data_IF_769467838424
#
_entry.id   IF_769467838424
#
_cell.length_a   1.000
_cell.length_b   1.000
_cell.length_c   1.000
_cell.angle_alpha   90.00
_cell.angle_beta   90.00
_cell.angle_gamma   90.00
#
_symmetry.space_group_name_H-M   'P 1'
#
loop_
_entity.id
_entity.type
_entity.pdbx_description
1 polymer ?
#
# COMPACT_ATOMS: atom_id res chain seq x y z
N UNK A 1 33.11 -16.26 -6.63
CA UNK A 1 31.68 -15.62 -6.62
C UNK A 1 31.66 -14.58 -8.01
N UNK A 2 31.74 -13.53 -7.37
CA UNK A 2 31.59 -12.77 -8.63
C UNK A 2 31.94 -13.20 -10.21
N UNK A 3 33.10 -13.26 -9.96
CA UNK A 3 33.70 -13.28 -11.14
C UNK A 3 33.30 -15.00 -11.75
N UNK A 4 32.82 -15.62 -11.21
CA UNK A 4 32.16 -16.99 -11.54
C UNK A 4 31.02 -16.90 -12.63
N UNK A 5 29.99 -16.03 -11.34
CA UNK A 5 28.68 -15.88 -12.04
C UNK A 5 28.72 -14.77 -13.42
N UNK A 6 30.08 -13.54 -13.65
CA UNK A 6 30.21 -12.99 -14.87
C UNK A 6 30.92 -14.15 -16.20
N UNK A 7 31.15 -15.46 -15.93
CA UNK A 7 31.78 -16.48 -16.93
C UNK A 7 30.76 -16.97 -17.22
N UNK A 8 29.66 -17.08 -16.21
CA UNK A 8 28.74 -17.91 -16.36
C UNK A 8 27.75 -17.30 -17.30
N UNK A 9 27.34 -15.94 -17.27
CA UNK A 9 26.70 -15.61 -18.14
C UNK A 9 26.88 -14.76 -19.47
N UNK A 10 28.18 -15.20 -19.75
CA UNK A 10 29.61 -14.90 -20.49
C UNK A 10 28.91 -16.38 -21.90
N UNK A 11 28.83 -17.70 -21.37
CA UNK A 11 28.50 -18.93 -22.14
C UNK A 11 27.30 -19.27 -22.34
N UNK A 12 26.31 -18.00 -21.50
CA UNK A 12 24.92 -18.77 -22.56
C UNK A 12 24.13 -17.45 -22.96
N UNK A 13 23.94 -17.70 -23.87
CA UNK A 13 22.64 -16.67 -24.65
C UNK A 13 22.59 -15.42 -23.84
N UNK A 14 22.94 -14.25 -23.75
CA UNK A 14 22.21 -12.89 -23.56
C UNK A 14 20.97 -12.65 -23.14
N UNK A 15 19.44 -13.58 -23.33
CA UNK A 15 18.32 -13.14 -23.80
C UNK A 15 18.10 -13.57 -22.26
N UNK A 16 18.45 -15.04 -21.75
CA UNK A 16 17.65 -15.52 -20.53
C UNK A 16 17.51 -14.93 -19.44
N UNK A 17 18.97 -14.20 -18.75
CA UNK A 17 18.48 -13.03 -17.25
C UNK A 17 19.10 -11.70 -17.78
N UNK A 18 18.41 -10.13 -17.43
CA UNK A 18 19.50 -9.23 -17.96
C UNK A 18 20.50 -9.32 -16.55
N UNK A 19 21.40 -8.91 -17.13
CA UNK A 19 22.69 -8.86 -15.90
C UNK A 19 22.15 -7.68 -15.33
N UNK A 20 21.78 -6.92 -15.09
CA UNK A 20 20.82 -5.72 -14.01
C UNK A 20 20.05 -6.85 -13.06
N UNK A 21 19.01 -8.12 -13.32
CA UNK A 21 18.06 -8.63 -12.77
C UNK A 21 18.80 -9.65 -11.57
N UNK A 22 20.01 -10.43 -11.99
CA UNK A 22 20.59 -10.89 -11.17
C UNK A 22 21.57 -10.13 -10.05
N UNK A 23 22.16 -8.67 -10.60
CA UNK A 23 22.18 -7.78 -9.25
C UNK A 23 21.79 -7.75 -8.65
N UNK A 24 20.18 -7.18 -8.72
CA UNK A 24 19.03 -7.01 -7.98
C UNK A 24 18.97 -8.25 -7.19
N UNK A 25 18.97 -9.26 -7.21
CA UNK A 25 18.47 -10.61 -6.45
C UNK A 25 19.25 -10.54 -5.51
N UNK A 26 21.18 -10.57 -5.95
CA UNK A 26 22.40 -10.89 -5.28
C UNK A 26 22.04 -10.28 -3.89
N UNK A 27 21.87 -9.08 -3.76
CA UNK A 27 21.39 -8.48 -1.91
C UNK A 27 20.53 -8.72 -1.13
N UNK A 28 19.15 -9.27 -2.19
CA UNK A 28 18.16 -9.94 -1.52
C UNK A 28 18.21 -11.30 -0.62
N UNK A 29 19.10 -12.11 -1.52
CA UNK A 29 20.07 -13.31 -1.48
C UNK A 29 21.20 -12.87 -0.23
N UNK A 30 21.43 -12.19 0.32
CA UNK A 30 22.38 -12.06 1.33
C UNK A 30 21.59 -11.41 2.65
N UNK A 31 20.70 -10.62 2.47
CA UNK A 31 19.94 -10.28 3.38
C UNK A 31 19.27 -11.46 4.06
N UNK A 32 18.86 -12.84 3.31
CA UNK A 32 18.38 -13.83 3.92
C UNK A 32 19.55 -15.18 4.61
N UNK A 33 21.05 -14.34 3.99
CA UNK A 33 22.18 -15.01 4.61
C UNK A 33 22.53 -14.83 5.87
N UNK A 34 22.05 -14.01 6.78
CA UNK A 34 22.79 -13.43 7.83
C UNK A 34 22.35 -14.66 9.02
N UNK A 35 21.43 -15.27 8.81
CA UNK A 35 20.67 -15.90 9.93
C UNK A 35 21.15 -18.04 10.03
N UNK A 36 21.96 -17.88 8.90
CA UNK A 36 22.54 -19.57 9.06
C UNK A 36 23.35 -19.81 8.86
N UNK A 37 24.59 -20.24 8.97
CA UNK A 37 25.98 -21.17 8.69
C UNK A 37 25.69 -22.52 7.58
N UNK A 38 24.36 -21.81 6.45
CA UNK A 38 24.72 -22.91 5.64
C UNK A 38 25.48 -23.00 4.59
N UNK A 39 26.31 -23.60 4.12
CA UNK A 39 27.81 -23.74 3.33
C UNK A 39 26.96 -24.18 2.43
N UNK A 40 25.98 -23.20 1.35
CA UNK A 40 25.45 -23.59 -0.27
C UNK A 40 26.79 -24.05 -0.92
N UNK A 41 26.46 -24.74 -1.72
CA UNK A 41 26.71 -25.21 -3.07
C UNK A 41 25.77 -25.35 -4.43
N UNK A 42 24.94 -24.19 -4.07
CA UNK A 42 23.45 -24.81 -4.24
C UNK A 42 22.87 -23.45 -5.04
N UNK A 43 23.74 -22.12 -5.67
CA UNK A 43 23.34 -21.11 -6.51
C UNK A 43 23.52 -21.72 -8.19
N UNK A 44 24.22 -22.35 -8.16
CA UNK A 44 24.62 -23.05 -10.08
C UNK A 44 23.57 -23.66 -10.25
N UNK A 45 22.79 -25.00 -9.08
CA UNK A 45 21.39 -25.42 -9.28
C UNK A 45 20.26 -24.85 -9.36
N UNK A 46 20.13 -23.60 -8.65
CA UNK A 46 18.82 -22.75 -8.94
C UNK A 46 18.68 -22.46 -9.60
N UNK A 47 20.12 -22.19 -10.91
CA UNK A 47 20.07 -21.51 -12.52
C UNK A 47 19.54 -22.71 -12.96
N UNK A 48 20.22 -23.86 -13.05
CA UNK A 48 20.07 -24.86 -14.11
C UNK A 48 18.25 -25.15 -13.55
N UNK A 49 18.44 -24.84 -12.21
CA UNK A 49 15.94 -25.05 -12.32
C UNK A 49 15.28 -24.21 -13.08
N UNK A 50 15.80 -22.81 -12.91
CA UNK A 50 15.27 -22.01 -13.80
C UNK A 50 15.56 -22.26 -15.08
N UNK A 51 16.76 -22.37 -15.56
CA UNK A 51 17.05 -22.72 -17.31
C UNK A 51 16.03 -24.00 -17.14
N UNK A 52 16.08 -24.83 -17.24
CA UNK A 52 14.71 -25.75 -17.41
C UNK A 52 13.52 -25.64 -17.02
N UNK A 53 13.37 -24.55 -16.29
CA UNK A 53 12.01 -23.94 -16.57
C UNK A 53 11.27 -23.39 -17.20
N UNK A 54 12.24 -22.22 -18.45
CA UNK A 54 12.29 -21.75 -19.47
C UNK A 54 12.41 -22.76 -20.48
N UNK A 55 13.14 -23.84 -20.43
CA UNK A 55 12.64 -24.82 -21.74
C UNK A 55 11.56 -25.24 -21.50
N UNK A 56 11.36 -25.76 -20.59
CA UNK A 56 10.03 -26.75 -19.94
C UNK A 56 9.19 -25.99 -18.59
N UNK A 57 7.81 -25.34 -19.71
CA UNK A 57 6.88 -24.43 -18.85
C UNK A 57 5.89 -25.63 -17.95
N UNK A 58 6.05 -26.69 -18.16
CA UNK A 58 5.53 -27.66 -17.37
C UNK A 58 6.38 -28.30 -15.98
N UNK A 59 7.57 -27.89 -15.82
CA UNK A 59 8.55 -28.22 -14.66
C UNK A 59 7.89 -28.96 -13.69
N UNK A 60 7.47 -30.02 -13.60
CA UNK A 60 6.67 -30.72 -12.44
C UNK A 60 7.49 -30.19 -11.01
N UNK A 61 7.44 -30.24 -9.67
CA UNK A 61 7.62 -30.08 -8.73
C UNK A 61 8.77 -31.48 -8.22
N UNK A 62 8.34 -32.01 -8.75
CA UNK A 62 9.57 -33.49 -8.50
C UNK A 62 10.48 -33.65 -9.63
N UNK A 63 10.60 -33.22 -11.14
CA UNK A 63 11.31 -32.66 -11.79
C UNK A 63 12.60 -31.62 -11.26
N UNK A 64 12.09 -30.58 -10.59
CA UNK A 64 12.85 -29.21 -10.33
C UNK A 64 13.29 -30.06 -8.73
N UNK A 65 13.14 -30.78 -8.04
CA UNK A 65 13.94 -31.11 -6.62
C UNK A 65 14.60 -32.15 -7.72
N UNK A 66 14.91 -32.87 -8.50
CA UNK A 66 15.34 -34.01 -9.04
C UNK A 66 16.64 -33.43 -9.17
N UNK A 67 16.51 -32.34 -10.00
CA UNK A 67 17.27 -31.04 -11.00
C UNK A 67 18.75 -30.93 -9.69
N UNK A 68 17.71 -30.01 -8.64
CA UNK A 68 18.70 -29.76 -7.91
C UNK A 68 19.15 -31.13 -7.06
N UNK A 69 18.70 -32.13 -7.01
CA UNK A 69 19.62 -33.90 -6.50
C UNK A 69 20.35 -34.02 -7.50
N UNK A 70 20.20 -33.39 -8.66
CA UNK A 70 21.74 -34.44 -9.62
C UNK A 70 23.16 -34.05 -9.75
N UNK A 71 22.94 -32.98 -8.77
CA UNK A 71 24.28 -32.60 -8.38
C UNK A 71 25.03 -32.76 -7.29
N UNK A 72 24.71 -33.06 -6.66
CA UNK A 72 24.73 -33.36 -4.97
C UNK A 72 25.38 -34.90 -4.61
N UNK A 73 26.45 -35.45 -5.63
CA UNK A 73 27.32 -36.30 -5.31
C UNK A 73 28.16 -36.34 -4.03
N UNK A 74 27.63 -37.31 -2.90
CA UNK A 74 28.38 -37.37 -2.00
C UNK A 74 28.15 -36.71 -0.25
N UNK A 75 27.36 -35.75 -0.20
CA UNK A 75 27.14 -35.49 1.00
C UNK A 75 25.36 -35.90 1.14
N UNK A 76 24.63 -36.26 2.26
CA UNK A 76 24.00 -36.39 3.05
C UNK A 76 23.06 -35.24 3.26
N UNK A 77 22.71 -34.38 2.21
CA UNK A 77 21.50 -33.09 3.09
C UNK A 77 20.42 -33.30 3.08
N UNK A 78 20.10 -32.81 3.72
CA UNK A 78 18.13 -33.06 4.32
C UNK A 78 17.41 -32.42 3.12
N UNK A 79 16.79 -33.46 2.84
CA UNK A 79 15.25 -33.08 1.73
C UNK A 79 14.84 -31.58 2.07
N UNK A 80 14.39 -31.29 2.95
CA UNK A 80 14.07 -30.07 3.03
C UNK A 80 15.31 -28.61 2.41
N UNK A 81 16.42 -28.81 2.44
CA UNK A 81 17.31 -27.98 1.49
C UNK A 81 16.68 -28.13 0.08
N UNK A 82 16.37 -28.90 -0.46
CA UNK A 82 16.60 -29.39 -1.89
C UNK A 82 14.89 -28.61 -2.49
N UNK A 83 13.94 -28.67 -1.26
CA UNK A 83 12.37 -28.31 -1.60
C UNK A 83 12.75 -26.92 -1.65
N UNK A 84 13.45 -26.17 -0.36
CA UNK A 84 13.63 -25.08 -0.46
C UNK A 84 13.99 -24.46 -1.41
N UNK A 85 15.26 -24.24 -1.87
CA UNK A 85 16.28 -24.53 -3.60
C UNK A 85 15.21 -24.17 -4.69
N UNK A 86 14.19 -25.50 -4.76
CA UNK A 86 13.45 -25.06 -5.93
C UNK A 86 12.20 -24.22 -5.28
N UNK A 87 11.45 -24.06 -4.21
CA UNK A 87 10.81 -22.76 -3.86
C UNK A 87 11.47 -21.59 -4.09
N UNK A 88 12.69 -21.13 -3.98
CA UNK A 88 13.76 -19.91 -4.09
C UNK A 88 14.27 -19.81 -5.54
N UNK A 89 13.66 -20.62 -6.46
CA UNK A 89 14.40 -20.90 -7.96
C UNK A 89 12.87 -20.55 -8.71
N UNK A 90 11.60 -20.83 -8.18
CA UNK A 90 10.34 -20.79 -8.64
C UNK A 90 10.01 -19.07 -8.27
N UNK A 91 10.61 -19.10 -6.90
CA UNK A 91 9.97 -17.37 -6.54
C UNK A 91 10.75 -16.54 -7.71
N UNK A 92 11.98 -17.05 -7.51
CA UNK A 92 13.00 -15.82 -8.57
C UNK A 92 12.34 -15.76 -10.12
N UNK A 93 11.85 -16.87 -10.60
CA UNK A 93 11.78 -16.90 -12.26
C UNK A 93 10.07 -16.63 -12.13
N UNK A 94 9.14 -16.49 -11.38
CA UNK A 94 7.49 -16.01 -11.53
C UNK A 94 7.67 -15.04 -10.63
N UNK A 95 8.05 -14.80 -9.45
CA UNK A 95 8.03 -13.42 -8.43
C UNK A 95 6.60 -13.96 -7.76
N UNK A 96 7.00 -15.35 -7.46
CA UNK A 96 5.09 -16.33 -6.72
C UNK A 96 5.71 -16.46 -5.76
N UNK A 97 5.33 -16.16 -4.19
CA UNK A 97 5.58 -17.30 -2.97
C UNK A 97 5.24 -18.45 -2.84
N UNK A 98 5.83 -19.75 -3.59
CA UNK A 98 5.77 -21.31 -3.40
C UNK A 98 5.75 -21.91 -2.19
N UNK A 99 5.30 -22.49 -1.74
CA UNK A 99 5.73 -23.29 -0.84
C UNK A 99 5.29 -24.78 -0.92
N UNK A 100 6.38 -25.47 -0.98
CA UNK A 100 6.27 -27.38 -0.67
C UNK A 100 5.67 -27.82 0.76
N UNK A 101 4.58 -28.44 0.73
CA UNK A 101 4.31 -28.79 1.76
C UNK A 101 5.27 -29.59 2.58
N UNK A 102 5.46 -29.84 3.55
CA UNK A 102 5.98 -29.82 4.55
C UNK A 102 5.82 -30.73 5.81
N UNK A 103 6.13 -31.90 5.77
CA UNK A 103 5.37 -32.59 7.26
C UNK A 103 5.67 -32.19 8.91
N UNK A 104 6.89 -31.46 9.06
CA UNK A 104 7.01 -30.55 9.91
C UNK A 104 6.35 -29.46 9.89
N UNK A 105 4.95 -29.03 10.82
CA UNK A 105 4.59 -28.32 11.43
C UNK A 105 5.54 -26.98 12.30
N UNK A 106 6.29 -26.60 11.15
CA UNK A 106 7.10 -25.44 12.01
C UNK A 106 6.37 -24.53 11.59
N UNK A 107 5.85 -23.13 12.36
CA UNK A 107 4.84 -22.06 11.68
C UNK A 107 6.22 -21.35 11.69
N UNK A 108 6.82 -21.13 10.60
CA UNK A 108 7.97 -19.90 9.87
C UNK A 108 7.38 -18.85 9.97
N UNK A 109 7.79 -18.06 10.78
CA UNK A 109 6.89 -16.77 11.08
C UNK A 109 7.38 -15.90 10.01
N UNK A 110 6.52 -15.93 9.33
CA UNK A 110 6.90 -14.47 8.03
C UNK A 110 5.20 -14.07 7.85
N UNK A 111 5.31 -12.64 7.40
CA UNK A 111 4.30 -12.07 6.96
C UNK A 111 2.96 -12.66 6.39
N UNK A 112 1.85 -11.75 6.73
CA UNK A 112 0.22 -11.77 6.18
C UNK A 112 0.51 -12.30 3.86
N UNK A 113 1.81 -13.27 3.71
CA UNK A 113 2.00 -13.01 2.17
C UNK A 113 0.92 -14.35 1.49
N UNK A 114 0.67 -14.13 1.03
CA UNK A 114 -0.36 -15.68 0.18
C UNK A 114 0.64 -16.61 -0.02
N UNK A 115 0.86 -17.51 0.74
CA UNK A 115 1.46 -18.93 0.27
C UNK A 115 0.69 -19.56 -0.27
N UNK A 116 1.60 -19.90 -1.74
CA UNK A 116 1.07 -20.78 -2.32
C UNK A 116 1.28 -22.36 -2.28
N UNK A 117 0.40 -23.21 -2.43
CA UNK A 117 0.80 -24.88 -1.94
C UNK A 117 1.16 -25.78 -3.23
N UNK A 118 3.07 -25.84 -3.39
CA UNK A 118 3.12 -26.56 -4.30
C UNK A 118 3.33 -27.87 -4.44
N UNK A 119 2.08 -28.63 -5.06
CA UNK A 119 1.62 -30.48 -4.57
C UNK A 119 2.33 -31.10 -5.50
N UNK A 120 2.26 -32.52 -5.20
CA UNK A 120 3.58 -33.23 -6.03
C UNK A 120 2.74 -33.91 -7.34
N UNK A 121 1.60 -33.54 -7.87
CA UNK A 121 1.13 -33.25 -9.23
C UNK A 121 1.42 -32.35 -10.48
N UNK A 122 1.64 -31.15 -9.56
CA UNK A 122 0.95 -29.62 -10.28
C UNK A 122 2.47 -29.38 -11.23
N UNK A 123 2.54 -28.87 -12.13
CA UNK A 123 3.58 -27.86 -12.90
C UNK A 123 3.32 -26.46 -12.42
N UNK A 124 4.06 -25.65 -12.78
CA UNK A 124 4.39 -24.34 -12.26
C UNK A 124 3.10 -23.59 -12.70
N UNK A 125 2.78 -23.60 -14.72
CA UNK A 125 2.03 -23.20 -14.87
C UNK A 125 0.48 -23.91 -14.45
N UNK A 126 0.31 -24.88 -14.31
CA UNK A 126 -0.66 -25.12 -13.81
C UNK A 126 -1.08 -24.84 -12.54
N UNK A 127 -0.32 -24.69 -11.54
CA UNK A 127 -0.32 -24.04 -9.70
C UNK A 127 -0.64 -22.64 -10.96
N UNK A 128 0.41 -21.34 -11.36
CA UNK A 128 -0.31 -20.30 -11.68
C UNK A 128 -1.61 -20.43 -12.55
N UNK A 129 -2.17 -21.03 -12.98
CA UNK A 129 -3.19 -21.01 -13.63
C UNK A 129 -4.29 -21.16 -12.53
N UNK A 130 -4.28 -22.32 -11.87
CA UNK A 130 -5.25 -22.52 -10.90
C UNK A 130 -5.08 -21.15 -9.71
N UNK A 131 -3.99 -20.51 -9.04
CA UNK A 131 -4.42 -19.56 -8.34
C UNK A 131 -4.84 -18.44 -8.83
N UNK A 132 -4.82 -18.10 -10.22
CA UNK A 132 -5.35 -16.78 -10.92
C UNK A 132 -6.93 -17.01 -11.41
N UNK A 133 -7.20 -18.21 -11.59
CA UNK A 133 -8.54 -18.81 -11.82
C UNK A 133 -9.21 -18.71 -11.00
N UNK A 134 -9.18 -18.79 -10.05
CA UNK A 134 -9.62 -18.70 -8.73
C UNK A 134 -10.63 -17.59 -8.42
N UNK A 135 -9.81 -16.55 -9.05
CA UNK A 135 -10.05 -15.12 -8.97
C UNK A 135 -11.46 -14.46 -9.68
N UNK A 136 -11.41 -15.35 -10.79
CA UNK A 136 -12.46 -14.95 -12.47
C UNK A 136 -14.02 -15.32 -11.81
N UNK A 137 -14.03 -16.25 -10.35
CA UNK A 137 -15.31 -16.53 -10.38
C UNK A 137 -16.07 -15.74 -8.82
N UNK A 138 -15.28 -14.71 -8.71
CA UNK A 138 -15.29 -13.88 -7.41
C UNK A 138 -16.35 -12.69 -8.10
N UNK A 139 -17.69 -12.64 -7.12
CA UNK A 139 -18.62 -11.44 -7.59
C UNK A 139 -17.88 -9.96 -7.63
N UNK A 140 -17.92 -9.49 -8.32
CA UNK A 140 -17.39 -8.21 -8.47
C UNK A 140 -18.48 -7.06 -8.71
N UNK A 141 -18.61 -6.45 -8.20
CA UNK A 141 -19.33 -4.48 -8.40
C UNK A 141 -19.76 -4.61 -9.76
N UNK A 142 -21.09 -4.27 -9.75
CA UNK A 142 -21.84 -4.20 -11.28
C UNK A 142 -21.14 -2.55 -11.31
N UNK A 143 -20.04 -2.68 -12.29
CA UNK A 143 -19.53 -1.57 -12.80
C UNK A 143 -18.84 -1.43 -14.04
N UNK A 144 -18.97 -0.44 -15.31
CA UNK A 144 -19.00 -0.56 -16.14
C UNK A 144 -17.75 -0.50 -17.00
N UNK A 145 -17.19 1.16 -16.15
CA UNK A 145 -16.08 1.87 -16.04
C UNK A 145 -15.44 2.20 -15.17
N UNK A 146 -14.07 2.42 -14.86
CA UNK A 146 -13.50 3.28 -13.79
C UNK A 146 -13.53 4.37 -14.28
N UNK A 147 -13.39 5.66 -13.19
CA UNK A 147 -13.67 7.15 -13.30
C UNK A 147 -12.18 7.25 -13.68
N UNK A 148 -11.78 7.94 -14.82
CA UNK A 148 -10.48 8.52 -15.25
C UNK A 148 -9.63 9.26 -14.15
N UNK A 149 -10.18 9.71 -12.98
CA UNK A 149 -10.03 10.85 -12.04
C UNK A 149 -9.10 9.67 -11.12
N UNK A 150 -9.56 8.14 -11.32
CA UNK A 150 -9.10 7.15 -10.31
C UNK A 150 -7.44 6.94 -10.14
N UNK A 151 -7.11 6.93 -9.33
CA UNK A 151 -5.31 6.70 -9.08
C UNK A 151 -4.81 6.09 -7.63
N UNK A 152 -4.14 5.42 -6.64
CA UNK A 152 -3.80 5.60 -5.86
C UNK A 152 -3.32 6.67 -4.98
N UNK A 153 -3.08 7.20 -5.56
CA UNK A 153 -3.15 8.49 -4.94
C UNK A 153 -3.56 9.66 -4.15
N UNK A 154 -5.12 9.14 -5.38
CA UNK A 154 -6.26 10.19 -4.81
C UNK A 154 -6.79 9.12 -3.38
N UNK A 155 -7.19 8.03 -3.75
CA UNK A 155 -7.50 7.10 -2.46
C UNK A 155 -6.66 6.79 -1.27
N UNK A 156 -5.44 7.27 -1.20
CA UNK A 156 -4.54 7.52 -0.50
C UNK A 156 -4.79 8.79 0.54
N UNK A 157 -4.93 9.83 -0.65
CA UNK A 157 -5.15 11.23 -0.13
C UNK A 157 -6.34 11.73 -0.04
N UNK A 158 -7.65 11.13 -0.25
CA UNK A 158 -8.84 11.60 -0.17
C UNK A 158 -9.57 10.84 0.94
N UNK A 159 -9.25 9.24 0.57
CA UNK A 159 -10.32 7.61 1.11
C UNK A 159 -9.48 7.44 2.47
N UNK A 160 -8.17 8.04 2.61
CA UNK A 160 -7.46 7.26 3.77
C UNK A 160 -6.98 5.52 3.33
N UNK A 161 -7.08 5.64 2.41
CA UNK A 161 -6.08 4.11 2.00
C UNK A 161 -4.98 4.39 2.69
N UNK A 162 -4.07 3.42 2.76
CA UNK A 162 -2.73 2.99 2.72
C UNK A 162 -2.21 1.69 1.68
N UNK A 163 -0.82 1.86 1.39
CA UNK A 163 -0.15 1.07 0.15
C UNK A 163 0.40 0.46 1.05
N UNK A 164 0.46 -1.33 1.16
CA UNK A 164 1.66 -2.48 1.44
C UNK A 164 2.38 -2.34 0.03
N UNK A 165 3.76 -2.20 0.14
CA UNK A 165 4.51 -2.62 -1.35
C UNK A 165 4.64 -4.24 -0.82
N UNK A 166 4.24 -5.17 -1.97
CA UNK A 166 4.47 -6.86 -2.06
C UNK A 166 5.37 -6.99 -3.24
N UNK A 167 6.46 -7.78 -3.18
CA UNK A 167 7.00 -8.65 -4.18
C UNK A 167 6.09 -10.02 -4.44
N UNK A 168 5.55 -9.99 -4.18
CA UNK A 168 4.34 -11.32 -4.39
C UNK A 168 3.09 -10.71 -5.33
N UNK A 169 3.19 -11.08 -7.03
CA UNK A 169 2.16 -10.85 -7.69
C UNK A 169 0.55 -11.59 -7.31
N UNK A 170 0.54 -12.23 -6.79
CA UNK A 170 -0.66 -13.41 -6.05
C UNK A 170 -1.04 -12.38 -5.08
N UNK A 171 -0.42 -11.76 -4.13
CA UNK A 171 -0.94 -10.69 -3.16
C UNK A 171 -1.53 -9.15 -3.84
N UNK A 172 -0.70 -8.77 -5.38
CA UNK A 172 -1.71 -7.52 -6.09
C UNK A 172 -3.14 -7.60 -5.81
N UNK A 173 -3.20 -6.00 -5.17
CA UNK A 173 -4.77 -5.51 -5.30
C UNK A 173 -5.43 -6.67 -4.06
N UNK A 174 -5.11 -7.67 -3.36
CA UNK A 174 -5.57 -7.87 -1.96
C UNK A 174 -5.31 -6.60 -0.56
N UNK A 175 -7.30 -6.38 -0.10
CA UNK A 175 -7.09 -6.17 0.88
C UNK A 175 -6.31 -6.59 2.17
N UNK A 176 -5.71 -6.26 3.15
CA UNK A 176 -5.09 -6.80 4.68
C UNK A 176 -6.74 -6.93 5.11
N UNK A 177 -6.89 -8.36 5.52
CA UNK A 177 -7.96 -8.76 6.12
C UNK A 177 -7.72 -7.95 7.57
N UNK A 178 -7.29 -7.59 8.04
CA UNK A 178 -6.95 -7.17 9.65
C UNK A 178 -6.72 -5.37 9.30
N UNK A 179 -7.11 -5.40 8.29
CA UNK A 179 -6.77 -3.41 7.94
C UNK A 179 -7.28 -3.36 6.71
N UNK A 180 -9.06 -3.22 6.31
CA UNK A 180 -9.35 -3.62 5.29
C UNK A 180 -9.29 -2.20 4.01
N UNK A 181 -8.46 -1.34 4.46
CA UNK A 181 -7.79 0.17 4.02
C UNK A 181 -6.09 -0.13 3.53
N UNK A 182 -5.40 -0.85 3.90
CA UNK A 182 -4.25 -1.46 3.19
C UNK A 182 -4.32 -2.49 2.23
N UNK A 183 -4.27 -2.02 1.01
CA UNK A 183 -3.90 -2.36 -0.19
C UNK A 183 -2.67 -3.02 -0.38
N UNK A 184 -2.44 -4.07 -0.98
CA UNK A 184 -1.40 -5.00 -1.39
C UNK A 184 -1.17 -4.51 -2.33
N UNK A 185 0.22 -3.51 -3.39
CA UNK A 185 0.17 -3.57 -4.65
C UNK A 185 2.00 -3.71 -4.86
N UNK A 186 2.00 -4.51 -6.21
CA UNK A 186 3.07 -5.20 -6.74
C UNK A 186 3.71 -4.41 -7.16
N UNK A 187 5.43 -4.24 -6.51
CA UNK A 187 6.39 -3.41 -6.35
C UNK A 187 7.17 -3.36 -8.07
N UNK A 188 7.47 -5.15 -8.61
CA UNK A 188 8.45 -5.14 -9.83
C UNK A 188 7.63 -4.83 -11.03
N UNK A 189 7.31 -3.56 -11.42
CA UNK A 189 6.93 -3.20 -12.72
C UNK A 189 7.79 -4.29 -13.78
N UNK A 190 8.87 -3.80 -13.74
CA UNK A 190 9.89 -4.05 -14.60
C UNK A 190 10.07 -5.57 -14.88
N UNK A 191 10.14 -6.94 -14.03
CA UNK A 191 9.76 -7.77 -13.94
C UNK A 191 8.51 -8.53 -15.24
N UNK A 192 7.56 -7.36 -14.68
CA UNK A 192 6.55 -7.93 -15.61
C UNK A 192 6.49 -7.59 -17.11
N UNK A 193 7.33 -6.38 -17.29
CA UNK A 193 7.51 -5.59 -18.48
C UNK A 193 8.90 -6.88 -18.97
N UNK A 194 9.43 -7.25 -17.98
CA UNK A 194 10.85 -8.31 -19.04
C UNK A 194 9.91 -9.76 -19.61
N UNK A 195 8.90 -10.21 -18.73
CA UNK A 195 7.91 -11.20 -19.06
C UNK A 195 7.50 -11.01 -20.31
N UNK A 196 6.64 -9.41 -20.70
CA UNK A 196 5.76 -9.00 -21.70
C UNK A 196 7.06 -9.24 -22.95
N UNK A 197 8.22 -8.52 -22.57
CA UNK A 197 9.14 -8.19 -23.97
C UNK A 197 9.77 -9.84 -24.39
N UNK A 198 9.68 -10.70 -23.33
CA UNK A 198 10.64 -12.25 -23.60
C UNK A 198 9.08 -12.58 -24.72
N UNK A 199 8.32 -12.62 -24.13
CA UNK A 199 6.89 -13.25 -24.55
C UNK A 199 6.74 -12.77 -25.90
N UNK A 200 7.13 -11.66 -26.39
CA UNK A 200 7.06 -11.94 -28.11
C UNK A 200 7.96 -11.84 -28.97
N UNK A 201 8.98 -12.24 -28.23
CA UNK A 201 10.61 -13.12 -29.13
C UNK A 201 9.48 -14.25 -28.76
N UNK A 202 9.10 -14.72 -30.37
CA UNK A 202 8.25 -15.76 -30.81
C UNK A 202 8.55 -17.37 -30.38
N UNK A 203 9.98 -17.47 -29.20
CA UNK A 203 10.40 -18.90 -29.12
C UNK A 203 10.26 -19.31 -27.55
N UNK A 204 9.74 -18.01 -27.02
CA UNK A 204 10.38 -18.65 -25.64
C UNK A 204 8.75 -18.49 -24.53
N UNK A 205 9.42 -19.45 -23.68
CA UNK A 205 7.90 -19.73 -22.69
C UNK A 205 7.96 -18.89 -21.31
N UNK A 206 7.33 -18.29 -21.39
CA UNK A 206 6.97 -17.57 -20.36
C UNK A 206 6.45 -18.02 -18.65
N UNK A 207 7.42 -17.88 -17.58
CA UNK A 207 6.71 -18.71 -16.33
C UNK A 207 5.26 -17.84 -16.12
N UNK A 208 5.06 -16.52 -16.48
CA UNK A 208 3.58 -16.14 -15.92
C UNK A 208 2.85 -16.50 -17.35
N UNK A 209 1.58 -16.91 -17.80
CA UNK A 209 0.54 -16.68 -18.39
C UNK A 209 0.32 -15.24 -19.21
N UNK A 210 0.59 -15.30 -20.09
CA UNK A 210 0.75 -13.77 -21.06
C UNK A 210 -0.12 -12.77 -20.70
N UNK A 211 -1.71 -13.24 -21.01
CA UNK A 211 -2.58 -12.46 -20.47
C UNK A 211 -3.01 -11.60 -18.73
N UNK A 212 -2.49 -12.66 -18.10
CA UNK A 212 -2.10 -12.34 -16.76
C UNK A 212 -0.90 -11.31 -16.50
N UNK A 213 0.56 -11.01 -16.94
CA UNK A 213 1.26 -10.52 -17.33
C UNK A 213 0.90 -8.87 -17.84
N UNK A 214 -0.20 -8.72 -18.80
CA UNK A 214 -0.60 -7.58 -19.30
C UNK A 214 -1.62 -6.95 -18.66
N UNK A 215 -2.44 -8.36 -18.12
CA UNK A 215 -3.85 -7.17 -17.15
C UNK A 215 -2.85 -6.53 -15.54
N UNK A 216 -1.73 -7.34 -15.21
CA UNK A 216 -1.07 -6.74 -14.26
C UNK A 216 -0.15 -5.15 -14.35
N UNK A 217 0.12 -5.20 -15.60
CA UNK A 217 0.85 -4.29 -16.20
C UNK A 217 -0.22 -2.85 -16.38
N UNK A 218 -1.42 -3.41 -17.10
CA UNK A 218 -2.61 -2.85 -16.75
C UNK A 218 -3.35 -2.31 -16.15
N UNK A 219 -3.52 -2.88 -14.25
CA UNK A 219 -3.37 -2.69 -13.16
C UNK A 219 -2.64 -1.78 -12.48
N UNK A 220 -1.52 -1.72 -12.78
CA UNK A 220 -0.43 -0.61 -12.23
C UNK A 220 -0.27 0.39 -13.10
N UNK A 221 -0.80 0.48 -14.40
CA UNK A 221 -0.81 1.53 -15.31
C UNK A 221 -2.13 2.33 -14.74
N UNK A 222 -3.69 2.05 -14.35
CA UNK A 222 -4.83 2.34 -14.03
C UNK A 222 -4.84 2.55 -12.65
N UNK A 223 -3.36 2.39 -11.75
CA UNK A 223 -3.38 2.60 -10.42
C UNK A 223 -2.70 4.24 -10.20
N UNK A 224 -1.53 3.63 -11.12
CA UNK A 224 -0.57 4.94 -11.19
C UNK A 224 -0.35 5.19 -12.41
N UNK A 225 -1.24 6.45 -12.59
CA UNK A 225 -1.06 7.01 -14.10
C UNK A 225 0.00 8.10 -14.68
N UNK A 226 0.79 7.89 -15.69
CA UNK A 226 1.70 8.28 -16.08
C UNK A 226 1.88 10.14 -15.75
N UNK A 227 0.50 10.61 -16.49
CA UNK A 227 0.14 11.74 -16.99
C UNK A 227 -0.15 12.67 -15.78
N UNK A 228 -0.53 11.99 -14.55
CA UNK A 228 -0.78 12.70 -13.06
C UNK A 228 0.48 12.98 -12.48
N UNK A 229 0.42 14.32 -11.83
CA UNK A 229 1.68 14.69 -11.72
C UNK A 229 1.59 14.05 -9.62
N UNK A 230 0.25 13.79 -9.21
CA UNK A 230 -0.18 13.60 -7.93
C UNK A 230 0.77 12.10 -7.52
N UNK A 231 0.93 11.47 -8.50
CA UNK A 231 1.47 9.73 -8.67
C UNK A 231 2.41 9.88 -9.21
N UNK A 232 3.05 10.69 -9.71
CA UNK A 232 4.51 11.13 -9.61
C UNK A 232 5.21 11.42 -8.40
N UNK A 233 4.39 12.27 -8.04
CA UNK A 233 4.94 12.73 -6.44
C UNK A 233 4.70 11.35 -5.70
N UNK A 234 3.71 10.91 -5.49
CA UNK A 234 3.59 9.49 -4.79
C UNK A 234 4.73 8.72 -4.46
N UNK A 235 4.93 8.03 -5.94
CA UNK A 235 5.36 6.71 -5.86
C UNK A 235 7.05 7.49 -5.76
N UNK A 236 7.49 8.91 -6.20
CA UNK A 236 8.77 8.99 -5.38
C UNK A 236 9.07 9.33 -3.80
N UNK A 237 7.62 9.59 -3.43
CA UNK A 237 7.51 9.37 -1.65
C UNK A 237 7.70 8.14 -1.24
N UNK A 238 7.31 7.00 -2.03
CA UNK A 238 8.05 5.82 -2.29
C UNK A 238 8.46 5.11 -2.00
N UNK A 239 9.93 6.12 -3.43
CA UNK A 239 11.44 5.31 -3.88
C UNK A 239 10.72 4.45 -4.94
N UNK A 240 9.99 4.31 -5.86
CA UNK A 240 9.44 3.70 -6.30
C UNK A 240 9.18 4.31 -7.79
N UNK A 241 9.92 3.37 -8.99
CA UNK A 241 10.28 4.19 -10.03
C UNK A 241 9.34 3.52 -11.45
N UNK A 242 7.86 3.02 -11.23
CA UNK A 242 7.07 2.80 -12.25
C UNK A 242 7.44 3.45 -13.59
N UNK A 243 7.56 5.02 -13.27
CA UNK A 243 7.43 5.53 -14.92
C UNK A 243 8.55 5.82 -15.14
N UNK A 244 9.56 5.22 -14.98
CA UNK A 244 11.10 4.58 -15.80
C UNK A 244 10.69 4.12 -17.10
N UNK A 245 9.58 2.95 -17.23
CA UNK A 245 8.79 2.50 -18.31
C UNK A 245 8.09 2.77 -19.06
N UNK A 246 7.69 3.97 -18.38
CA UNK A 246 6.97 4.75 -19.51
C UNK A 246 5.65 4.37 -19.13
N UNK A 247 4.71 3.81 -19.77
CA UNK A 247 3.60 3.20 -20.41
C UNK A 247 3.32 1.36 -20.69
N UNK A 248 5.19 1.21 -21.03
CA UNK A 248 5.08 -0.13 -21.10
C UNK A 248 3.89 -0.57 -22.37
N UNK A 249 4.11 0.39 -23.54
CA UNK A 249 3.69 0.22 -24.47
C UNK A 249 2.22 -0.08 -25.04
N UNK A 250 1.75 0.13 -23.30
CA UNK A 250 0.23 -0.15 -23.30
C UNK A 250 -0.75 1.18 -23.23
N UNK A 251 -1.67 1.10 -23.55
CA UNK A 251 -2.93 2.14 -23.16
C UNK A 251 -3.80 2.03 -21.77
N UNK A 252 -3.68 3.32 -21.10
CA UNK A 252 -4.89 2.68 -20.14
C UNK A 252 -5.72 1.88 -20.61
N UNK A 253 -6.62 0.93 -19.95
CA UNK A 253 -7.60 0.19 -19.40
C UNK A 253 -8.72 0.98 -18.84
N UNK A 254 -9.84 1.34 -18.74
CA UNK A 254 -10.89 2.07 -18.31
C UNK A 254 -12.07 1.16 -17.81
N UNK A 255 -12.25 -0.15 -19.10
CA UNK A 255 -13.27 -0.39 -19.07
C UNK A 255 -13.36 -1.92 -18.02
N UNK A 256 -13.82 -2.18 -17.26
CA UNK A 256 -13.83 -3.27 -15.73
C UNK A 256 -13.37 -4.52 -16.69
N UNK A 257 -14.86 -4.54 -17.36
CA UNK A 257 -15.13 -5.98 -18.24
C UNK A 257 -13.57 -6.93 -18.78
N UNK A 258 -12.76 -5.75 -19.06
CA UNK A 258 -11.82 -6.64 -19.89
C UNK A 258 -10.54 -6.96 -18.69
N UNK A 259 -10.76 -6.65 -17.50
CA UNK A 259 -9.79 -7.07 -16.35
C UNK A 259 -10.80 -8.45 -16.28
N UNK A 260 -9.95 -9.59 -16.75
CA UNK A 260 -9.93 -11.03 -16.02
C UNK A 260 -9.79 -11.55 -14.55
N UNK A 261 -8.60 -11.29 -14.50
CA UNK A 261 -7.41 -11.96 -12.79
C UNK A 261 -8.01 -10.62 -11.48
N UNK A 262 -8.27 -9.29 -11.81
CA UNK A 262 -8.28 -8.61 -10.93
C UNK A 262 -9.14 -7.73 -11.02
N UNK A 263 -10.14 -8.28 -11.80
CA UNK A 263 -11.45 -7.11 -12.23
C UNK A 263 -12.83 -6.92 -10.46
N UNK A 264 -12.90 -7.91 -10.06
CA UNK A 264 -13.19 -7.66 -8.49
C UNK A 264 -12.27 -6.89 -8.00
N UNK A 265 -10.87 -6.65 -7.40
CA UNK A 265 -10.35 -5.92 -6.52
C UNK A 265 -10.14 -4.72 -7.34
N UNK A 266 -10.23 -4.41 -8.57
CA UNK A 266 -10.26 -3.03 -9.29
C UNK A 266 -11.33 -2.69 -9.45
N UNK A 267 -12.61 -3.67 -9.49
CA UNK A 267 -13.85 -2.96 -9.33
C UNK A 267 -14.34 -2.14 -7.97
N UNK A 268 -14.44 -3.08 -6.73
CA UNK A 268 -14.28 -2.83 -5.04
C UNK A 268 -13.39 -1.53 -4.78
N UNK A 269 -12.06 -1.54 -5.26
CA UNK A 269 -11.40 0.00 -5.56
C UNK A 269 -11.68 1.49 -5.95
N UNK A 270 -12.37 0.92 -7.49
CA UNK A 270 -13.64 2.02 -8.24
C UNK A 270 -14.47 2.07 -7.29
N UNK A 271 -15.58 1.61 -7.14
CA UNK A 271 -16.57 1.59 -6.39
C UNK A 271 -15.82 2.23 -4.63
N UNK A 272 -14.87 2.08 -4.19
CA UNK A 272 -14.56 2.87 -3.13
C UNK A 272 -14.66 4.41 -3.45
N UNK A 273 -14.69 5.02 -4.64
CA UNK A 273 -14.87 6.13 -5.22
C UNK A 273 -16.14 7.24 -4.93
N UNK A 274 -17.28 6.31 -5.00
CA UNK A 274 -18.23 6.20 -5.10
C UNK A 274 -19.03 7.04 -3.48
N UNK A 275 -17.89 6.36 -2.98
CA UNK A 275 -18.31 6.95 -1.20
C UNK A 275 -17.77 8.58 -1.19
N UNK A 276 -18.35 8.52 0.00
CA UNK A 276 -17.53 10.31 0.42
C UNK A 276 -16.45 10.02 0.41
N UNK A 277 -15.97 11.06 0.40
CA UNK A 277 -14.03 10.92 1.15
C UNK A 277 -13.86 10.73 2.19
N UNK A 278 -13.32 10.54 2.89
CA UNK A 278 -12.81 10.49 4.18
C UNK A 278 -11.31 10.85 5.07
N UNK A 279 -11.34 10.96 6.09
CA UNK A 279 -10.45 11.94 7.24
C UNK A 279 -10.44 13.65 6.77
N UNK A 280 -9.24 13.42 6.78
CA UNK A 280 -8.80 14.78 6.22
C UNK A 280 -9.69 15.71 4.78
N UNK A 281 -9.65 14.93 3.57
CA UNK A 281 -10.49 15.53 2.65
C UNK A 281 -11.84 15.76 3.25
N UNK A 282 -12.67 15.44 4.04
CA UNK A 282 -13.98 15.88 4.37
C UNK A 282 -14.12 16.55 5.05
N UNK A 283 -13.42 17.94 5.64
CA UNK A 283 -12.90 19.42 5.80
C UNK A 283 -12.30 20.02 4.66
N UNK A 284 -12.09 19.40 3.18
CA UNK A 284 -12.03 20.05 2.38
C UNK A 284 -13.24 20.59 1.31
N UNK A 285 -13.35 21.76 0.77
CA UNK A 285 -14.49 22.03 -0.02
C UNK A 285 -13.76 20.99 -1.57
N UNK A 286 -14.65 19.99 -1.82
CA UNK A 286 -14.41 19.24 -3.75
C UNK A 286 -14.96 20.68 -4.31
N UNK A 287 -14.20 20.58 -5.71
CA UNK A 287 -14.74 21.94 -6.74
C UNK A 287 -16.05 21.39 -6.95
N UNK A 288 -16.59 19.83 -6.61
CA UNK A 288 -17.45 19.19 -7.41
C UNK A 288 -18.65 19.71 -6.41
N UNK A 289 -18.35 20.53 -5.26
CA UNK A 289 -19.78 20.99 -4.34
C UNK A 289 -19.98 19.71 -3.50
N UNK A 290 -20.25 18.50 -3.62
CA UNK A 290 -20.70 17.22 -3.20
C UNK A 290 -20.53 17.23 -1.68
N UNK A 291 -19.79 17.83 -1.00
CA UNK A 291 -19.58 17.79 0.38
C UNK A 291 -19.73 19.51 0.85
N UNK A 292 -20.63 20.16 0.47
CA UNK A 292 -20.67 21.68 1.11
C UNK A 292 -21.49 21.14 2.37
N UNK A 293 -22.32 20.27 2.52
CA UNK A 293 -23.11 20.19 3.96
C UNK A 293 -22.08 19.76 4.91
N UNK A 294 -20.73 18.95 4.66
CA UNK A 294 -20.27 18.61 5.96
C UNK A 294 -19.15 19.84 6.22
N UNK A 295 -18.74 19.96 5.47
CA UNK A 295 -17.94 21.57 5.21
C UNK A 295 -18.97 22.82 5.68
N UNK A 296 -19.56 22.89 5.39
CA UNK A 296 -20.51 23.79 6.14
C UNK A 296 -20.72 23.56 7.69
N UNK A 297 -21.14 22.56 8.26
CA UNK A 297 -21.44 21.85 9.66
C UNK A 297 -20.21 22.29 10.44
N UNK A 298 -19.05 22.00 10.17
CA UNK A 298 -17.88 21.81 10.64
C UNK A 298 -17.07 23.23 10.66
N UNK A 299 -17.14 23.75 9.82
CA UNK A 299 -17.19 25.61 9.52
C UNK A 299 -18.05 26.09 11.11
N UNK A 300 -19.11 25.70 11.10
CA UNK A 300 -20.41 26.35 11.77
C UNK A 300 -19.86 26.26 13.13
N UNK A 301 -19.76 24.75 13.37
CA UNK A 301 -19.28 23.91 14.71
C UNK A 301 -18.37 25.05 15.62
N UNK A 302 -16.95 25.24 14.70
CA UNK A 302 -16.40 25.82 14.96
C UNK A 302 -15.99 27.31 15.43
N UNK A 303 -17.14 28.27 14.12
CA UNK A 303 -17.64 29.75 14.80
C UNK A 303 -18.46 29.71 16.00
N UNK A 304 -19.21 28.73 16.06
CA UNK A 304 -20.32 28.80 17.40
C UNK A 304 -19.20 28.60 18.64
N UNK A 305 -18.44 27.49 18.63
CA UNK A 305 -16.75 27.34 19.64
C UNK A 305 -16.07 28.59 20.00
N UNK A 306 -15.88 29.50 18.74
CA UNK A 306 -15.15 30.57 18.76
C UNK A 306 -16.05 31.96 19.76
N UNK A 307 -17.38 31.85 19.28
CA UNK A 307 -18.33 32.66 20.07
C UNK A 307 -18.51 32.41 21.24
N UNK A 308 -18.48 31.25 21.74
CA UNK A 308 -18.55 30.76 23.16
C UNK A 308 -17.60 30.87 23.95
N UNK A 309 -16.12 30.70 23.86
CA UNK A 309 -15.08 31.32 23.86
C UNK A 309 -15.07 32.85 24.12
N UNK A 310 -15.20 33.52 23.28
CA UNK A 310 -15.06 35.34 23.21
C UNK A 310 -16.40 35.78 24.14
N UNK A 311 -17.72 35.07 24.41
CA UNK A 311 -18.97 35.20 25.10
C UNK A 311 -17.89 34.86 26.35
N UNK A 312 -17.37 33.68 27.22
CA UNK A 312 -17.01 33.73 28.25
C UNK A 312 -15.96 34.80 28.49
N UNK A 313 -15.09 34.87 27.77
CA UNK A 313 -14.20 35.80 28.36
C UNK A 313 -15.18 37.58 28.38
N UNK A 314 -16.11 37.55 27.64
CA UNK A 314 -16.92 39.00 27.61
C UNK A 314 -17.54 39.01 29.10
N UNK A 315 -18.28 37.89 29.83
CA UNK A 315 -19.13 37.70 30.53
C UNK A 315 -18.13 37.85 31.79
N UNK A 316 -16.82 37.45 32.01
CA UNK A 316 -15.43 37.91 33.02
C UNK A 316 -15.38 38.57 33.09
N UNK A 317 -15.16 39.42 31.81
CA UNK A 317 -15.02 40.91 31.96
C UNK A 317 -15.71 41.79 32.62
N UNK A 318 -16.87 41.17 31.93
CA UNK A 318 -17.92 42.61 32.85
C UNK A 318 -18.65 42.38 34.40
N UNK A 319 -18.23 41.54 34.58
CA UNK A 319 -18.42 41.15 35.94
C UNK A 319 -17.17 41.63 36.65
N UNK A 320 -16.15 41.83 36.40
CA UNK A 320 -14.98 42.03 36.84
C UNK A 320 -15.29 43.94 36.91
N UNK A 321 -16.00 44.54 35.43
CA UNK A 321 -16.22 45.91 35.27
C UNK A 321 -17.24 46.12 36.53
N UNK A 322 -18.50 45.29 36.86
CA UNK A 322 -19.43 45.62 37.62
C UNK A 322 -18.89 45.45 39.35
N UNK A 323 -17.55 44.75 39.52
CA UNK A 323 -17.90 44.87 40.63
C UNK A 323 -16.90 46.02 41.12
N UNK A 324 -16.15 46.78 39.85
CA UNK A 324 -15.45 47.87 40.12
C UNK A 324 -16.27 48.98 40.23
N UNK A 325 -16.74 49.25 39.35
CA UNK A 325 -18.05 50.22 39.56
C UNK A 325 -18.80 49.87 40.27
N UNK A 326 -20.01 48.92 40.98
CA UNK A 326 -19.66 48.86 42.41
C UNK A 326 -19.14 49.72 43.76
N UNK A 327 -18.00 48.88 43.23
CA UNK A 327 -16.92 49.52 44.68
C UNK A 327 -16.78 51.34 44.53
N UNK A 328 -16.61 51.75 43.25
CA UNK A 328 -16.54 53.09 43.21
C UNK A 328 -18.19 54.00 43.56
N UNK A 329 -18.87 53.17 43.34
CA UNK A 329 -20.33 53.82 43.63
C UNK A 329 -20.63 53.74 45.21
N UNK A 330 -19.81 52.79 45.83
CA UNK A 330 -20.24 52.78 47.66
C UNK A 330 -19.00 53.69 47.72
N UNK A 331 -18.11 54.21 47.29
CA UNK A 331 -16.62 55.27 47.95
C UNK A 331 -17.46 56.60 47.48
N UNK A 332 -18.07 57.15 46.50
CA UNK A 332 -19.09 58.22 45.79
C UNK A 332 -20.52 58.47 46.74
N UNK A 333 -20.95 57.08 47.34
CA UNK A 333 -22.12 57.44 48.29
C UNK A 333 -21.52 57.89 49.72
N UNK A 334 -20.57 57.27 50.28
CA UNK A 334 -19.75 57.94 51.64
C UNK A 334 -19.06 58.97 51.50
N UNK A 335 -18.79 59.57 50.49
CA UNK A 335 -18.64 60.93 50.19
C UNK A 335 -19.24 62.20 50.00
N UNK A 336 -20.17 61.83 49.27
CA UNK A 336 -21.47 62.40 49.45
C UNK A 336 -21.89 62.65 50.73
N UNK A 337 -22.16 61.39 51.50
CA UNK A 337 -22.42 61.61 53.08
C UNK A 337 -21.86 62.26 53.77
N UNK A 338 -20.73 61.98 54.05
CA UNK A 338 -19.58 63.14 54.50
C UNK A 338 -19.65 64.50 54.20
N UNK A 339 -20.46 64.99 52.54
CA UNK A 339 -20.23 66.18 52.63
C UNK A 339 -21.67 66.69 53.16
N UNK A 340 -22.71 66.40 52.72
CA UNK A 340 -24.29 66.14 53.65
C UNK A 340 -23.87 66.63 55.22
N UNK A 341 -23.01 65.52 55.85
CA UNK A 341 -23.24 66.22 57.09
C UNK A 341 -22.27 66.63 57.66
N UNK A 342 -21.09 67.51 56.85
CA UNK A 342 -20.75 68.79 57.33
C UNK A 342 -21.10 70.15 57.08
N UNK A 343 -22.32 69.87 57.04
CA UNK A 343 -23.33 71.18 56.73
C UNK A 343 -23.21 71.74 58.36
N UNK A 344 -23.36 73.14 58.90
CA UNK A 344 -23.75 73.32 60.07
C UNK A 344 -25.68 73.06 60.78
N UNK A 345 -26.04 72.48 59.95
CA UNK A 345 -27.67 71.96 60.23
C UNK A 345 -28.00 70.24 59.80
N UNK A 346 -27.10 69.36 59.38
CA UNK A 346 -27.28 68.50 58.83
C UNK A 346 -27.44 67.21 60.08
N UNK A 347 -27.15 67.15 61.34
CA UNK A 347 -27.92 66.61 62.67
C UNK A 347 -29.41 66.29 62.30
N UNK A 348 -30.15 67.76 62.13
CA UNK A 348 -31.02 68.02 62.38
C UNK A 348 -32.10 67.76 60.89
N UNK A 349 -31.61 67.70 59.98
CA UNK A 349 -32.10 67.58 59.06
C UNK A 349 -31.94 66.39 58.11
N UNK A 350 -30.71 65.38 58.61
CA UNK A 350 -30.77 63.75 58.41
C UNK A 350 -30.55 62.91 59.36
N UNK A 351 -31.21 62.71 60.51
CA UNK A 351 -30.93 62.62 61.99
C UNK A 351 -30.24 60.81 61.74
N UNK A 352 -30.34 60.03 60.64
CA UNK A 352 -30.64 58.63 60.64
C UNK A 352 -29.21 58.51 59.91
N UNK A 353 -28.66 59.34 59.10
CA UNK A 353 -27.71 58.97 58.46
C UNK A 353 -26.34 59.92 58.52
N UNK A 354 -26.57 60.81 59.49
CA UNK A 354 -25.40 61.98 60.30
C UNK A 354 -25.33 61.64 61.72
N UNK A 355 -24.54 61.04 62.33
CA UNK A 355 -24.33 60.53 63.81
C UNK A 355 -23.39 61.46 64.49
#
# INVERSE_FOLDING_TARGET
>A
MQKSAKKLFKTHRPHIISPKYVRILLPAIKSTQSNAEITWAIPEKLLDVIAESNTTPDLARDQAIAIVFSGTTGVAINQDSYCFSAELAVRIWADLHVQIPRQSSAPMFMPVETVIPWSDNTTIQSLVSSEFEKRNGRSAVDLTSIDPKFSMALLVEAYDYRVSWTSDLADHLQLDPESPRRIMIYEHKIFLWNHLEMAKLEDDVSALPLPLVEEAIDTLNVLFPFSKKSTKSFLRRHGKSFHGLGKSGRAIQYDIQGYHYWRKEIGDLAAALTQPPRGKAQFILNKDGTNTLEFWTFWTAIAFGIRAIIGAGTGVYSAVYAKKAFDIGVLQYQLALAQACSALNATDLLPAFCH
#
